data_IF_410779694430
#
_entry.id   IF_410779694430
#
_cell.length_a   1.000
_cell.length_b   1.000
_cell.length_c   1.000
_cell.angle_alpha   90.00
_cell.angle_beta   90.00
_cell.angle_gamma   90.00
#
_symmetry.space_group_name_H-M   'P 1'
#
loop_
_entity.id
_entity.type
_entity.pdbx_description
1 polymer ?
#
# COMPACT_ATOMS: atom_id res chain seq x y z
N UNK A 1 4.04 14.96 24.86
CA UNK A 1 5.85 14.20 24.58
C UNK A 1 5.67 13.55 23.42
N UNK A 2 6.95 14.60 22.63
CA UNK A 2 7.10 14.79 21.20
C UNK A 2 8.46 13.16 21.16
N UNK A 3 8.30 12.27 20.08
CA UNK A 3 9.33 11.53 20.19
C UNK A 3 9.58 11.29 18.67
N UNK A 4 9.80 11.97 18.11
CA UNK A 4 10.64 11.35 16.77
C UNK A 4 11.43 12.66 15.85
N UNK A 5 12.50 12.25 15.40
CA UNK A 5 13.32 13.63 14.89
C UNK A 5 14.45 12.48 13.88
N UNK A 6 14.32 12.59 12.59
CA UNK A 6 15.24 12.05 11.78
C UNK A 6 16.44 12.67 11.84
N UNK A 7 17.57 12.16 12.21
CA UNK A 7 19.14 12.96 11.99
C UNK A 7 19.28 12.90 9.97
N UNK A 8 19.85 14.22 9.74
CA UNK A 8 20.79 14.51 8.79
C UNK A 8 22.05 14.12 8.32
N UNK A 9 22.48 13.25 7.09
CA UNK A 9 24.23 13.25 6.97
C UNK A 9 24.22 13.86 5.21
N UNK A 10 24.83 14.77 5.27
CA UNK A 10 25.22 14.87 3.36
C UNK A 10 26.57 14.58 4.05
N UNK A 11 27.36 14.57 2.44
CA UNK A 11 28.27 15.19 1.80
C UNK A 11 28.52 14.71 0.04
N UNK A 12 29.50 15.58 -0.38
CA UNK A 12 29.56 15.99 -1.63
C UNK A 12 30.74 15.06 -2.15
N UNK A 13 30.70 14.78 -3.77
CA UNK A 13 32.08 14.34 -4.40
C UNK A 13 31.49 14.02 -5.75
N UNK A 14 33.12 14.91 -6.11
CA UNK A 14 32.94 15.00 -8.08
C UNK A 14 34.10 14.26 -8.58
N UNK A 15 33.66 13.91 -9.76
CA UNK A 15 35.14 13.29 -10.45
C UNK A 15 34.79 12.94 -11.61
N UNK A 16 35.34 13.89 -12.23
CA UNK A 16 35.66 13.81 -14.11
C UNK A 16 36.31 12.44 -14.33
N UNK A 17 36.12 12.15 -15.69
CA UNK A 17 36.82 10.81 -16.87
C UNK A 17 36.66 10.51 -17.40
N UNK A 18 37.66 11.41 -18.63
CA UNK A 18 37.16 11.16 -19.64
C UNK A 18 37.51 9.49 -20.23
N UNK A 19 37.38 9.17 -21.31
CA UNK A 19 37.82 7.92 -22.23
C UNK A 19 37.73 7.98 -23.28
N UNK A 20 38.53 7.78 -24.01
CA UNK A 20 38.61 8.13 -25.46
C UNK A 20 38.49 5.90 -26.19
N UNK A 21 37.91 5.98 -27.37
CA UNK A 21 37.65 4.90 -28.11
C UNK A 21 36.82 4.91 -28.93
N UNK A 22 36.57 4.23 -30.62
CA UNK A 22 38.13 3.94 -31.53
C UNK A 22 37.59 2.59 -31.90
N UNK A 23 37.06 2.81 -33.13
CA UNK A 23 36.61 1.83 -34.07
C UNK A 23 36.06 0.62 -34.06
N UNK A 24 35.14 0.39 -35.39
CA UNK A 24 34.54 -0.72 -35.39
C UNK A 24 33.41 -1.22 -35.84
N UNK A 25 33.11 -1.33 -37.60
CA UNK A 25 32.04 -1.36 -38.39
C UNK A 25 31.73 -3.25 -38.19
N UNK A 26 30.32 -3.18 -38.24
CA UNK A 26 29.66 -4.18 -39.30
C UNK A 26 29.78 -5.80 -39.28
N UNK A 27 28.85 -6.60 -38.78
CA UNK A 27 29.08 -7.87 -39.27
C UNK A 27 27.28 -8.39 -38.59
N UNK A 28 26.42 -8.49 -39.58
CA UNK A 28 25.22 -8.87 -39.47
C UNK A 28 25.17 -10.25 -38.97
N UNK A 29 23.80 -10.59 -38.20
CA UNK A 29 23.88 -12.27 -37.76
C UNK A 29 21.98 -11.96 -37.32
N UNK A 30 21.17 -12.50 -38.01
CA UNK A 30 19.76 -12.33 -37.65
C UNK A 30 19.20 -13.53 -37.61
N UNK A 31 19.31 -13.82 -35.70
CA UNK A 31 19.04 -15.28 -35.09
C UNK A 31 17.70 -15.20 -35.18
N UNK A 32 16.89 -16.64 -34.92
CA UNK A 32 15.42 -16.81 -34.41
C UNK A 32 15.07 -16.05 -33.19
N UNK A 33 13.94 -15.20 -33.11
CA UNK A 33 13.66 -14.58 -31.94
C UNK A 33 13.23 -15.03 -30.93
N UNK A 34 14.05 -15.17 -29.77
CA UNK A 34 13.79 -15.44 -28.42
C UNK A 34 12.45 -14.29 -27.66
N UNK A 35 12.06 -14.84 -27.25
CA UNK A 35 11.25 -14.10 -26.13
C UNK A 35 11.74 -12.21 -26.02
N UNK A 36 11.66 -11.15 -26.56
CA UNK A 36 12.44 -9.77 -26.49
C UNK A 36 12.23 -9.88 -25.11
N UNK A 37 13.27 -9.63 -24.39
CA UNK A 37 13.37 -9.57 -23.00
C UNK A 37 13.25 -7.79 -23.06
N UNK A 38 12.37 -7.04 -22.83
CA UNK A 38 11.88 -5.85 -22.48
C UNK A 38 13.05 -5.18 -21.84
N UNK A 39 13.49 -4.17 -22.31
CA UNK A 39 14.29 -3.27 -21.81
C UNK A 39 14.27 -2.92 -20.16
N UNK A 40 14.98 -2.95 -19.72
CA UNK A 40 15.06 -2.59 -18.26
C UNK A 40 14.40 -1.27 -17.44
N UNK A 41 12.75 -1.47 -17.41
CA UNK A 41 11.75 -0.33 -16.97
C UNK A 41 12.34 0.12 -15.45
N UNK A 42 12.38 1.42 -15.32
CA UNK A 42 12.86 1.68 -13.87
C UNK A 42 11.60 1.69 -12.96
N UNK A 43 11.17 1.09 -11.85
CA UNK A 43 10.10 0.98 -11.23
C UNK A 43 9.53 2.52 -11.25
N UNK A 44 8.31 2.73 -11.81
CA UNK A 44 7.40 3.37 -11.35
C UNK A 44 6.67 4.02 -9.92
N UNK A 45 6.91 5.06 -9.55
CA UNK A 45 6.23 5.99 -7.97
C UNK A 45 4.93 4.70 -7.94
N UNK A 46 5.26 4.08 -6.91
CA UNK A 46 4.21 3.59 -6.60
C UNK A 46 4.16 1.96 -6.93
N UNK A 47 5.32 1.47 -7.24
CA UNK A 47 5.81 0.19 -7.84
C UNK A 47 7.01 -0.82 -6.69
N UNK A 48 6.74 -1.50 -6.44
CA UNK A 48 7.74 -2.32 -5.70
C UNK A 48 8.93 -2.09 -5.80
N UNK A 49 10.23 -1.54 -5.14
CA UNK A 49 11.67 -1.46 -5.82
C UNK A 49 11.75 -3.33 -5.67
N UNK A 50 13.17 -3.40 -5.75
CA UNK A 50 13.98 -4.47 -6.12
C UNK A 50 14.32 -5.02 -4.70
N UNK A 51 14.79 -4.28 -3.81
CA UNK A 51 14.74 -4.51 -2.24
C UNK A 51 13.43 -4.72 -1.92
N UNK A 52 12.72 -4.13 -1.84
CA UNK A 52 11.00 -4.01 -1.58
C UNK A 52 10.56 -5.90 -1.95
N UNK A 53 10.76 -6.07 -3.25
CA UNK A 53 10.51 -7.24 -3.77
C UNK A 53 11.27 -8.38 -3.02
N UNK A 54 12.14 -8.50 -2.78
CA UNK A 54 13.09 -9.46 -2.37
C UNK A 54 12.64 -9.43 -0.55
N UNK A 55 11.96 -8.57 -0.18
CA UNK A 55 11.14 -8.60 1.27
C UNK A 55 10.22 -9.10 1.12
N UNK A 56 9.37 -9.02 -0.02
CA UNK A 56 7.89 -9.76 -0.12
C UNK A 56 8.73 -11.13 -0.33
N UNK A 57 9.83 -11.70 -1.13
CA UNK A 57 9.89 -12.86 -1.58
C UNK A 57 9.72 -13.57 -0.23
N UNK A 58 11.02 -13.13 0.39
CA UNK A 58 10.97 -13.48 1.35
C UNK A 58 10.41 -14.07 2.68
N UNK A 59 8.58 -13.73 2.54
CA UNK A 59 7.74 -14.46 3.31
C UNK A 59 7.48 -15.54 2.87
N UNK A 60 7.94 -16.17 1.36
CA UNK A 60 7.50 -17.76 1.02
C UNK A 60 8.34 -18.91 1.42
N UNK A 61 8.08 -19.93 1.19
CA UNK A 61 8.49 -21.19 1.91
C UNK A 61 9.94 -21.28 0.72
N UNK A 62 9.81 -20.76 -0.73
CA UNK A 62 11.19 -20.74 -1.37
C UNK A 62 11.23 -19.12 -2.21
N UNK A 63 11.57 -18.64 -1.32
CA UNK A 63 11.90 -17.09 -1.81
C UNK A 63 12.48 -16.68 -3.27
N UNK A 64 13.76 -17.87 -3.87
CA UNK A 64 14.76 -17.98 -4.67
C UNK A 64 13.57 -18.07 -6.01
N UNK A 65 12.60 -18.96 -5.78
CA UNK A 65 11.54 -19.87 -7.06
C UNK A 65 10.35 -18.88 -7.40
N UNK A 66 9.84 -17.74 -6.08
CA UNK A 66 9.04 -16.65 -6.11
C UNK A 66 9.67 -15.77 -6.70
N UNK A 67 11.06 -15.13 -6.24
CA UNK A 67 11.40 -14.17 -7.44
C UNK A 67 11.76 -14.41 -8.95
N UNK A 68 11.91 -15.99 -9.06
CA UNK A 68 12.35 -15.99 -10.34
C UNK A 68 10.87 -16.15 -11.27
N UNK A 69 9.93 -16.51 -10.46
CA UNK A 69 8.67 -16.61 -10.86
C UNK A 69 8.27 -15.03 -11.25
N UNK A 70 8.42 -14.14 -10.49
CA UNK A 70 8.00 -12.56 -10.74
C UNK A 70 8.88 -12.14 -12.00
N UNK A 71 10.17 -12.72 -12.47
CA UNK A 71 10.82 -11.88 -12.89
C UNK A 71 10.78 -13.32 -14.33
N UNK A 72 10.25 -14.01 -14.14
CA UNK A 72 9.48 -14.40 -15.57
C UNK A 72 7.81 -13.84 -16.16
N UNK A 73 6.97 -13.65 -14.74
CA UNK A 73 5.60 -12.69 -15.15
C UNK A 73 5.62 -11.58 -13.71
N UNK A 74 5.91 -10.41 -13.95
CA UNK A 74 6.18 -9.51 -12.93
C UNK A 74 4.54 -8.81 -12.95
N UNK A 75 3.59 -8.75 -13.78
CA UNK A 75 2.14 -8.81 -13.94
C UNK A 75 1.35 -9.84 -13.46
N UNK A 76 1.85 -10.76 -12.78
CA UNK A 76 1.10 -11.69 -12.16
C UNK A 76 0.75 -11.36 -10.54
N UNK A 77 -0.45 -11.50 -10.02
CA UNK A 77 -0.25 -11.26 -8.76
C UNK A 77 0.11 -12.65 -8.24
N UNK A 78 0.17 -12.72 -6.79
CA UNK A 78 1.03 -14.08 -5.93
C UNK A 78 0.31 -14.00 -4.76
N UNK A 79 0.26 -15.13 -4.08
CA UNK A 79 -0.29 -15.70 -3.05
C UNK A 79 1.05 -15.75 -1.68
N UNK A 80 1.12 -14.70 -0.82
CA UNK A 80 2.07 -14.96 0.30
C UNK A 80 1.66 -15.31 1.94
N UNK A 81 2.03 -15.94 2.30
CA UNK A 81 1.93 -16.57 3.54
C UNK A 81 1.83 -15.48 4.61
N UNK A 82 1.49 -15.27 5.99
CA UNK A 82 1.42 -14.21 7.02
C UNK A 82 2.10 -14.97 8.23
N UNK A 83 2.43 -14.22 8.89
CA UNK A 83 2.38 -14.68 10.29
C UNK A 83 4.54 -14.72 10.30
N UNK A 84 5.20 -14.51 9.25
CA UNK A 84 6.82 -15.29 9.19
C UNK A 84 7.41 -13.42 9.58
N UNK A 85 6.96 -13.02 8.08
CA UNK A 85 7.79 -11.25 7.96
C UNK A 85 6.95 -10.48 8.13
N UNK A 86 5.64 -10.40 8.02
CA UNK A 86 4.35 -9.33 8.24
C UNK A 86 3.33 -10.27 8.81
N UNK A 87 2.71 -9.36 8.97
CA UNK A 87 0.88 -10.02 9.47
C UNK A 87 0.51 -8.90 8.71
N UNK A 88 -0.99 -8.82 8.18
CA UNK A 88 -2.14 -7.82 7.45
C UNK A 88 -2.99 -8.02 7.87
N UNK A 89 -3.54 -6.49 8.21
CA UNK A 89 -4.96 -6.13 8.71
C UNK A 89 -5.37 -5.87 7.71
N UNK A 90 -6.84 -6.19 6.98
CA UNK A 90 -7.67 -5.99 6.52
C UNK A 90 -8.74 -5.40 6.76
N UNK A 91 -9.38 -4.24 5.99
CA UNK A 91 -10.22 -3.22 6.74
C UNK A 91 -11.00 -2.52 5.19
N UNK A 92 -11.93 -2.29 5.43
CA UNK A 92 -13.03 -1.71 4.67
C UNK A 92 -12.41 -0.31 3.72
N UNK A 93 -12.16 -0.28 2.48
CA UNK A 93 -11.42 0.79 1.87
C UNK A 93 -12.00 1.89 2.58
N UNK A 94 -12.77 2.52 2.71
CA UNK A 94 -13.29 4.09 3.82
C UNK A 94 -12.81 3.97 4.57
N UNK A 95 -13.05 3.07 5.88
CA UNK A 95 -12.27 3.27 6.95
C UNK A 95 -10.62 2.86 6.71
N UNK A 96 -9.79 1.79 5.98
CA UNK A 96 -8.35 2.09 6.15
C UNK A 96 -7.93 3.74 5.40
N UNK A 97 -8.93 4.54 4.80
CA UNK A 97 -8.31 5.34 4.07
C UNK A 97 -8.33 6.58 5.22
N UNK A 98 -9.30 6.46 6.26
CA UNK A 98 -9.23 7.43 7.13
C UNK A 98 -8.27 7.13 8.24
N UNK A 99 -7.96 5.59 8.69
CA UNK A 99 -6.69 4.79 9.60
C UNK A 99 -5.39 5.61 8.64
N UNK A 100 -5.21 5.33 7.69
CA UNK A 100 -3.86 6.04 6.82
C UNK A 100 -3.81 7.37 6.70
N UNK A 101 -4.56 8.05 6.63
CA UNK A 101 -4.80 9.65 6.89
C UNK A 101 -4.74 10.16 8.18
N UNK A 102 -4.54 9.23 9.26
CA UNK A 102 -4.22 9.51 11.38
C UNK A 102 -2.69 9.11 10.71
N UNK A 103 -2.29 7.69 10.41
CA UNK A 103 -1.14 7.07 10.53
C UNK A 103 0.06 8.08 9.93
N UNK A 104 -0.36 9.03 9.37
CA UNK A 104 0.59 10.03 8.53
C UNK A 104 0.49 11.04 8.98
N UNK A 105 -0.68 11.79 9.52
CA UNK A 105 -1.08 13.37 9.87
C UNK A 105 -0.28 13.24 11.35
N UNK A 106 -0.33 12.32 12.08
CA UNK A 106 0.03 12.59 13.07
C UNK A 106 1.01 11.31 13.92
N UNK A 107 0.90 10.02 12.78
CA UNK A 107 1.48 8.76 13.12
C UNK A 107 2.81 8.84 13.24
N UNK A 108 3.51 7.28 13.56
CA UNK A 108 4.74 7.04 12.46
C UNK A 108 5.03 6.72 11.57
N UNK A 109 3.75 6.99 10.36
CA UNK A 109 3.61 6.03 8.75
C UNK A 109 3.25 4.74 8.53
N UNK A 110 2.42 4.38 7.96
CA UNK A 110 1.48 3.30 7.92
C UNK A 110 2.33 2.10 7.12
N UNK A 111 3.68 1.84 6.67
CA UNK A 111 4.53 1.33 6.18
C UNK A 111 3.70 0.20 4.77
N UNK A 112 4.10 -0.51 3.94
CA UNK A 112 3.41 -0.91 2.93
C UNK A 112 1.72 -1.24 2.87
N UNK A 113 1.20 -0.88 1.79
CA UNK A 113 -0.16 -1.16 2.05
C UNK A 113 -0.46 -1.03 0.47
N UNK A 114 -1.61 -1.85 0.48
CA UNK A 114 -2.41 -2.34 -0.75
C UNK A 114 -3.80 -2.36 -0.69
N UNK A 115 -4.41 -2.04 -1.83
CA UNK A 115 -5.84 -3.08 -2.20
C UNK A 115 -5.79 -4.34 -2.83
N UNK A 116 -6.71 -4.64 -2.32
CA UNK A 116 -6.79 -5.88 -2.71
C UNK A 116 -8.92 -6.17 -2.47
N UNK A 117 -9.26 -6.22 -3.49
CA UNK A 117 -10.93 -6.42 -3.72
C UNK A 117 -11.84 -5.75 -2.86
N UNK A 118 -11.93 -4.36 -2.48
CA UNK A 118 -12.42 -3.44 -2.10
C UNK A 118 -12.12 -3.29 -0.83
N UNK A 119 -10.71 -3.61 -0.65
CA UNK A 119 -10.15 -3.59 0.77
C UNK A 119 -8.85 -2.97 0.94
N UNK A 120 -8.83 -2.30 1.89
CA UNK A 120 -7.35 -2.02 2.22
C UNK A 120 -6.49 -2.87 3.61
N UNK A 121 -5.11 -3.70 2.71
CA UNK A 121 -4.12 -4.48 2.77
C UNK A 121 -3.13 -3.48 3.90
N UNK A 122 -2.81 -3.49 5.27
CA UNK A 122 -2.02 -2.57 6.00
C UNK A 122 -1.13 -3.80 5.98
N UNK A 123 0.14 -3.93 5.99
CA UNK A 123 1.22 -4.54 6.34
C UNK A 123 1.44 -4.23 7.76
N UNK A 124 1.74 -5.25 8.36
CA UNK A 124 2.31 -5.12 9.95
C UNK A 124 2.84 -6.00 10.93
N UNK A 125 3.71 -5.65 11.60
CA UNK A 125 4.42 -6.12 12.57
C UNK A 125 4.57 -7.75 13.00
N UNK A 126 4.90 -9.12 12.65
CA UNK A 126 4.38 -10.28 13.14
C UNK A 126 3.61 -10.15 14.38
N UNK A 127 2.77 -10.94 14.56
CA UNK A 127 2.15 -11.19 16.34
C UNK A 127 0.98 -9.77 16.29
N UNK A 128 1.22 -8.92 15.51
CA UNK A 128 0.01 -7.79 14.97
C UNK A 128 -1.47 -8.60 14.83
N UNK A 129 -2.01 -9.85 14.33
CA UNK A 129 -2.86 -10.26 13.86
C UNK A 129 -3.51 -10.93 15.21
N UNK A 130 -2.40 -11.66 16.18
CA UNK A 130 -3.06 -12.01 17.18
C UNK A 130 -3.40 -11.08 18.11
N UNK A 131 -2.82 -10.03 18.19
CA UNK A 131 -2.81 -8.72 19.33
C UNK A 131 -4.10 -7.77 19.21
N UNK A 132 -3.92 -7.63 17.66
CA UNK A 132 -4.69 -6.19 17.49
C UNK A 132 -6.45 -6.69 17.75
N UNK A 133 -6.86 -7.99 17.87
CA UNK A 133 -8.45 -8.11 17.87
C UNK A 133 -8.52 -8.17 19.29
N UNK A 134 -7.76 -8.47 20.16
CA UNK A 134 -7.59 -8.75 21.89
C UNK A 134 -8.12 -7.21 22.04
N UNK A 135 -6.96 -6.30 21.88
CA UNK A 135 -6.82 -4.78 22.12
C UNK A 135 -8.06 -4.63 21.89
N UNK A 136 -8.85 -4.54 20.83
CA UNK A 136 -10.18 -3.73 20.26
C UNK A 136 -11.04 -4.10 21.20
N UNK A 137 -11.07 -5.57 21.70
CA UNK A 137 -11.84 -6.40 22.44
C UNK A 137 -11.94 -5.61 23.89
N UNK A 138 -10.65 -5.46 24.39
CA UNK A 138 -10.81 -5.49 25.93
C UNK A 138 -11.01 -3.47 26.51
N UNK A 139 -10.85 -2.96 24.79
CA UNK A 139 -11.01 -0.96 24.97
C UNK A 139 -12.37 -0.68 25.13
N UNK A 140 -13.08 -2.32 24.79
CA UNK A 140 -14.92 -2.18 23.97
C UNK A 140 -14.76 -1.42 22.51
N UNK A 141 -13.78 -1.12 21.99
CA UNK A 141 -14.03 -0.06 20.59
C UNK A 141 -14.73 -1.09 19.37
N UNK A 142 -14.94 -2.42 19.74
CA UNK A 142 -15.32 -3.43 18.95
C UNK A 142 -16.70 -3.23 17.91
N UNK A 143 -17.65 -2.08 18.57
CA UNK A 143 -18.84 -1.78 18.04
C UNK A 143 -18.26 -0.24 17.45
N UNK A 144 -17.43 0.16 17.65
CA UNK A 144 -16.89 1.75 16.99
C UNK A 144 -16.51 1.71 15.66
N UNK A 145 -15.61 0.55 15.99
CA UNK A 145 -14.49 0.10 14.52
C UNK A 145 -14.96 -0.91 13.62
N UNK A 146 -15.43 -0.99 12.84
CA UNK A 146 -15.49 -1.83 11.51
C UNK A 146 -15.04 -2.90 11.61
N UNK A 147 -15.09 -3.97 11.25
CA UNK A 147 -14.55 -5.39 11.33
C UNK A 147 -13.88 -5.46 10.39
N UNK A 148 -12.15 -5.65 11.24
CA UNK A 148 -10.98 -5.77 10.51
C UNK A 148 -10.71 -7.62 10.73
N UNK A 149 -10.62 -8.07 9.56
CA UNK A 149 -9.92 -9.11 9.23
C UNK A 149 -8.25 -9.26 9.49
N UNK A 150 -7.81 -9.85 10.16
CA UNK A 150 -6.17 -10.11 10.80
C UNK A 150 -5.86 -11.17 10.53
N UNK A 151 -4.70 -11.07 9.16
CA UNK A 151 -4.04 -12.09 8.69
C UNK A 151 -2.72 -12.56 9.52
N UNK A 152 -2.87 -13.79 9.95
CA UNK A 152 -1.67 -14.06 10.80
C UNK A 152 -1.01 -15.75 10.12
N UNK A 153 -0.45 -16.27 11.05
CA UNK A 153 0.29 -17.54 11.09
C UNK A 153 -0.92 -18.59 10.30
N UNK A 154 -0.45 -19.27 9.33
CA UNK A 154 -1.16 -20.12 8.82
C UNK A 154 -2.33 -19.47 8.10
N UNK A 155 -2.18 -17.76 7.67
CA UNK A 155 -3.05 -17.42 6.75
C UNK A 155 -2.39 -16.74 5.47
N UNK A 156 -3.10 -16.39 4.26
CA UNK A 156 -2.53 -16.29 3.32
C UNK A 156 -2.78 -15.20 2.68
N UNK A 157 -2.39 -13.75 2.09
CA UNK A 157 -3.10 -12.69 1.47
C UNK A 157 -2.28 -13.13 -0.25
N UNK A 158 -2.89 -12.38 -0.99
CA UNK A 158 -2.99 -12.25 -2.14
C UNK A 158 -2.60 -10.87 -2.35
N UNK A 159 -1.01 -10.53 -2.77
CA UNK A 159 -0.22 -9.13 -3.35
C UNK A 159 -0.26 -8.60 -4.22
N UNK A 160 -0.45 -7.33 -5.00
CA UNK A 160 -0.76 -6.66 -6.18
C UNK A 160 0.33 -7.39 -6.94
N UNK A 161 0.70 -7.15 -8.35
CA UNK A 161 1.78 -7.09 -9.44
C UNK A 161 2.85 -6.52 -8.69
N UNK A 162 4.17 -7.16 -8.92
CA UNK A 162 5.48 -6.19 -8.32
C UNK A 162 5.85 -5.27 -9.59
N UNK A 163 4.90 -5.00 -10.97
CA UNK A 163 5.19 -4.66 -12.02
C UNK A 163 3.90 -4.72 -12.72
N UNK A 164 3.01 -3.98 -12.13
CA UNK A 164 1.46 -3.62 -12.77
C UNK A 164 1.79 -3.13 -14.20
N UNK A 165 1.09 -3.70 -15.16
CA UNK A 165 0.61 -3.02 -16.69
C UNK A 165 0.05 -2.14 -16.63
N UNK A 166 -0.18 -1.33 -17.81
CA UNK A 166 -0.67 0.64 -17.57
C UNK A 166 -2.33 0.62 -17.53
N UNK A 167 -2.40 -0.40 -17.40
CA UNK A 167 -4.11 -0.44 -17.20
C UNK A 167 -4.71 -1.86 -16.40
N UNK A 168 -5.07 -1.18 -15.13
CA UNK A 168 -6.06 -1.65 -14.33
C UNK A 168 -6.22 -3.28 -14.41
N UNK A 169 -5.87 -3.98 -13.60
CA UNK A 169 -6.27 -5.33 -13.55
C UNK A 169 -7.13 -4.85 -12.26
N UNK A 170 -8.79 -4.62 -12.41
CA UNK A 170 -9.55 -4.12 -11.30
C UNK A 170 -9.80 -5.23 -10.39
N UNK A 171 -9.06 -5.06 -9.04
CA UNK A 171 -8.83 -6.17 -8.27
C UNK A 171 -7.76 -5.75 -7.47
N UNK A 172 -6.45 -5.56 -7.57
CA UNK A 172 -5.48 -5.17 -6.92
C UNK A 172 -4.17 -4.51 -6.99
N UNK A 173 -3.94 -3.89 -6.11
CA UNK A 173 -3.07 -2.43 -6.43
C UNK A 173 -2.32 -2.14 -4.95
N UNK A 174 -0.92 -1.82 -5.58
CA UNK A 174 0.00 -0.90 -4.36
C UNK A 174 -1.05 0.26 -4.03
N UNK A 175 -1.01 0.84 -2.73
CA UNK A 175 -1.09 1.85 -2.44
C UNK A 175 0.51 2.57 -2.13
N UNK A 176 0.86 2.42 -0.97
CA UNK A 176 2.00 2.25 -0.65
C UNK A 176 3.01 1.15 -0.67
N UNK A 177 3.61 0.86 -1.81
CA UNK A 177 4.12 -0.28 -2.14
C UNK A 177 5.62 -0.32 -1.66
N UNK A 178 6.26 -1.61 -0.90
CA UNK A 178 7.79 -1.41 -0.62
C UNK A 178 9.02 -1.37 -1.29
N UNK A 179 9.53 -0.26 -0.56
CA UNK A 179 10.59 0.31 -0.77
C UNK A 179 12.04 -0.21 -0.58
N UNK A 180 12.12 -0.97 0.67
CA UNK A 180 13.50 -1.45 1.16
C UNK A 180 13.21 -2.71 1.43
N UNK A 181 14.42 -3.28 2.06
CA UNK A 181 14.45 -4.64 2.43
C UNK A 181 13.77 -5.20 3.72
N UNK A 182 13.87 -4.19 4.65
CA UNK A 182 13.61 -4.21 5.84
C UNK A 182 12.49 -2.88 6.06
N UNK A 183 11.35 -2.69 5.75
CA UNK A 183 10.07 -1.93 5.78
C UNK A 183 9.81 -1.67 7.09
N UNK A 184 9.49 -0.31 7.45
CA UNK A 184 8.77 -0.01 8.47
C UNK A 184 7.84 -0.94 8.43
N UNK A 185 6.90 -0.99 9.64
CA UNK A 185 5.86 -2.18 9.73
C UNK A 185 5.01 -1.83 11.49
N UNK A 186 4.16 -1.06 11.26
CA UNK A 186 2.95 -0.63 12.07
C UNK A 186 3.01 -2.07 13.34
N UNK A 187 2.85 -2.04 14.42
CA UNK A 187 2.79 -2.65 15.67
C UNK A 187 0.95 -2.52 15.95
N UNK A 188 0.93 -3.50 17.09
CA UNK A 188 -0.60 -3.96 17.05
C UNK A 188 -1.13 -2.36 18.00
N UNK A 189 0.00 -1.66 18.90
CA UNK A 189 -0.57 -0.51 19.40
C UNK A 189 -0.95 0.53 18.39
N UNK A 190 0.14 0.62 17.67
CA UNK A 190 -0.44 1.89 16.79
C UNK A 190 -1.00 1.53 15.19
N UNK A 191 -1.68 0.21 15.07
CA UNK A 191 -3.11 0.16 14.39
C UNK A 191 -4.34 0.17 15.18
N UNK A 192 -3.71 0.09 16.87
CA UNK A 192 -5.39 -0.20 17.64
C UNK A 192 -5.38 1.64 17.53
N UNK A 193 -4.43 2.31 17.73
CA UNK A 193 -4.45 4.39 17.64
C UNK A 193 -4.87 4.35 16.90
N UNK A 194 -4.64 4.13 15.42
CA UNK A 194 -5.05 4.41 13.93
C UNK A 194 -6.57 3.96 13.76
N UNK A 195 -7.22 2.68 14.37
CA UNK A 195 -8.19 2.23 14.47
C UNK A 195 -9.38 2.91 15.35
N UNK A 196 -8.67 3.48 16.29
CA UNK A 196 -9.83 4.53 17.36
C UNK A 196 -9.54 5.72 16.94
N UNK A 197 -8.93 6.20 16.27
CA UNK A 197 -9.07 7.61 15.97
C UNK A 197 -9.99 7.83 14.76
N UNK A 198 -9.24 6.64 13.84
CA UNK A 198 -10.27 7.01 12.56
C UNK A 198 -12.17 6.80 12.85
N UNK A 199 -12.46 5.87 13.91
CA UNK A 199 -13.32 5.74 14.64
C UNK A 199 -14.02 6.87 15.00
N UNK A 200 -13.39 7.39 15.77
CA UNK A 200 -13.51 9.03 16.74
C UNK A 200 -13.51 9.96 15.44
N UNK A 201 -13.11 10.31 14.73
CA UNK A 201 -13.18 11.16 12.93
C UNK A 201 -14.75 10.55 12.24
N UNK A 202 -15.10 9.73 12.67
CA UNK A 202 -16.37 9.17 11.65
C UNK A 202 -17.11 9.14 12.56
N UNK A 203 -16.99 9.46 13.78
CA UNK A 203 -18.20 9.69 14.96
C UNK A 203 -18.80 11.20 15.30
N UNK A 204 -17.39 11.98 14.83
CA UNK A 204 -17.59 13.60 14.80
C UNK A 204 -18.44 14.48 13.97
N UNK A 205 -19.22 15.29 14.39
CA UNK A 205 -20.25 15.55 14.05
C UNK A 205 -20.14 16.48 12.82
N UNK A 206 -19.05 17.09 12.62
CA UNK A 206 -18.27 17.45 11.28
C UNK A 206 -17.85 16.49 10.11
N UNK A 207 -18.00 15.21 10.31
CA UNK A 207 -17.80 14.37 9.28
C UNK A 207 -19.31 13.82 8.94
N UNK A 208 -20.32 13.80 10.06
CA UNK A 208 -21.67 13.29 9.85
C UNK A 208 -22.28 14.64 9.07
N UNK A 209 -21.84 15.73 8.57
CA UNK A 209 -21.92 17.02 7.99
C UNK A 209 -21.71 16.88 6.28
N UNK A 210 -20.88 16.18 6.47
CA UNK A 210 -20.66 16.07 4.75
C UNK A 210 -20.63 15.31 3.56
N UNK A 211 -21.81 14.59 3.81
CA UNK A 211 -22.43 13.16 3.15
C UNK A 211 -23.98 13.81 2.83
N UNK A 212 -24.71 14.56 1.96
CA UNK A 212 -25.59 15.54 1.91
C UNK A 212 -26.48 16.50 2.81
N UNK A 213 -27.08 17.65 3.11
CA UNK A 213 -27.32 18.40 1.95
C UNK A 213 -26.99 19.99 1.72
N UNK A 214 -26.48 20.40 1.22
CA UNK A 214 -26.96 21.79 1.07
C UNK A 214 -29.10 21.77 0.36
N UNK A 215 -29.33 22.28 1.77
CA UNK A 215 -31.04 22.58 1.07
C UNK A 215 -30.91 23.83 0.20
N UNK A 216 -31.35 23.43 -0.71
CA UNK A 216 -31.42 24.59 -2.06
C UNK A 216 -32.62 25.85 -1.32
N UNK A 217 -32.29 26.24 -0.02
CA UNK A 217 -32.65 27.92 -0.09
C UNK A 217 -32.81 28.76 -1.02
N UNK A 218 -33.02 28.19 -2.14
CA UNK A 218 -33.62 29.38 -3.04
C UNK A 218 -34.46 29.27 -4.16
N UNK A 219 -35.58 27.96 -4.33
CA UNK A 219 -35.95 27.56 -5.17
C UNK A 219 -37.32 28.57 -4.35
N UNK A 220 -37.56 30.23 -5.18
CA UNK A 220 -38.72 30.97 -5.03
C UNK A 220 -39.95 30.84 -6.54
N UNK A 221 -40.54 29.36 -5.96
CA UNK A 221 -41.50 28.76 -7.45
C UNK A 221 -42.89 30.51 -7.17
N UNK A 222 -42.64 31.16 -8.14
CA UNK A 222 -43.96 32.01 -8.25
C UNK A 222 -45.26 31.27 -8.87
N UNK A 223 -46.20 31.46 -8.03
CA UNK A 223 -47.03 30.80 -8.99
C UNK A 223 -47.67 31.96 -9.84
N UNK A 224 -47.54 31.41 -11.49
CA UNK A 224 -48.41 32.37 -12.35
C UNK A 224 -49.91 31.94 -12.64
N UNK A 225 -50.98 31.57 -11.76
CA UNK A 225 -51.78 30.84 -12.10
C UNK A 225 -53.16 32.31 -12.11
N UNK A 226 -52.52 33.70 -12.21
CA UNK A 226 -53.59 34.55 -12.27
C UNK A 226 -53.14 35.58 -13.64
N UNK A 227 -53.66 35.05 -15.15
CA UNK A 227 -53.87 36.07 -15.92
C UNK A 227 -55.14 35.45 -16.74
N UNK A 228 -56.18 36.36 -16.73
CA UNK A 228 -57.60 36.23 -17.33
C UNK A 228 -58.10 35.48 -17.56
#
# INVERSE_FOLDING_TARGET
>A
MSIWAPAGSGTRGAGDGRGTSGGGRDAGGRGPGGPGRRPGREPRAGEPTGPGIQWLASAGTYPRALLALWEADPEAPAALPCGSVFDVVSVVSVFGRQMLDQLWAEGPGSGPVACHRGRTLVFAAPGTAARLPALLGWEEWGQSVPPLLCHGPGDAITVPPVSPADAGTPGSRWLLAPDARHPWLPGPEVLLWACVRAARAAASPEARGSIFLHADQGANVYDVSRRR
#
